data_IF_822537835279
#
_entry.id   IF_822537835279
#
_cell.length_a   1.000
_cell.length_b   1.000
_cell.length_c   1.000
_cell.angle_alpha   90.00
_cell.angle_beta   90.00
_cell.angle_gamma   90.00
#
_symmetry.space_group_name_H-M   'P 1'
#
loop_
_entity.id
_entity.type
_entity.pdbx_description
1 polymer ?
#
# COMPACT_ATOMS: atom_id res chain seq x y z
N UNK A 1 -2.05 10.49 21.76
CA UNK A 1 -2.46 10.83 20.60
C UNK A 1 -2.84 9.42 20.07
N UNK A 2 -4.20 9.29 19.32
CA UNK A 2 -4.15 7.70 18.55
C UNK A 2 -3.89 7.92 17.04
N UNK A 3 -2.87 6.83 17.05
CA UNK A 3 -2.24 6.31 15.45
C UNK A 3 -2.87 5.59 14.68
N UNK A 4 -2.84 5.22 13.60
CA UNK A 4 -3.03 4.22 12.77
C UNK A 4 -2.01 4.00 11.53
N UNK A 5 -1.70 3.24 10.99
CA UNK A 5 -0.32 2.46 10.37
C UNK A 5 -0.43 1.08 9.97
N UNK A 6 0.14 0.81 8.62
CA UNK A 6 0.20 -0.02 8.35
C UNK A 6 0.90 -0.27 7.71
N UNK A 7 1.48 -1.36 6.98
CA UNK A 7 3.31 -1.97 5.56
C UNK A 7 1.82 -2.38 4.47
N UNK A 8 2.25 -1.89 3.03
CA UNK A 8 1.73 -2.86 1.86
C UNK A 8 2.96 -3.43 1.65
N UNK A 9 2.54 -5.06 1.67
CA UNK A 9 4.06 -5.52 0.72
C UNK A 9 4.04 -5.32 -0.58
N UNK A 10 5.17 -6.39 -1.07
CA UNK A 10 5.91 -6.48 -2.27
C UNK A 10 4.88 -6.85 -3.42
N UNK A 11 3.84 -7.41 -2.76
CA UNK A 11 2.61 -7.92 -3.34
C UNK A 11 1.49 -7.36 -3.41
N UNK A 12 1.70 -5.76 -3.24
CA UNK A 12 -0.28 -5.19 -2.52
C UNK A 12 -0.86 -5.44 -1.69
N UNK A 13 -0.67 -6.27 -0.84
CA UNK A 13 -1.20 -6.75 -0.04
C UNK A 13 -1.25 -6.07 1.24
N UNK A 14 -2.32 -5.84 2.00
CA UNK A 14 -2.02 -4.97 3.03
C UNK A 14 -1.96 -5.11 4.52
N UNK A 15 -1.47 -5.23 5.21
CA UNK A 15 -0.82 -5.78 6.64
C UNK A 15 -2.45 -5.43 7.68
N UNK A 16 -2.47 -6.16 9.10
CA UNK A 16 -3.79 -5.25 9.85
C UNK A 16 -3.11 -4.12 9.74
N UNK A 17 -3.51 -3.15 10.10
CA UNK A 17 -3.77 -1.59 10.86
C UNK A 17 -3.72 -1.82 11.88
N UNK A 18 -2.68 -1.32 12.57
CA UNK A 18 -2.21 -1.03 13.64
C UNK A 18 -2.66 0.11 14.18
N UNK A 19 -3.70 0.03 15.55
CA UNK A 19 -4.22 1.17 16.29
C UNK A 19 -3.33 1.26 17.41
N UNK A 20 -2.78 2.56 17.91
CA UNK A 20 -1.50 2.68 18.56
C UNK A 20 -2.30 3.71 19.35
N UNK A 21 -2.24 3.92 21.04
CA UNK A 21 -2.48 5.18 21.38
C UNK A 21 -1.12 5.43 22.10
N UNK A 22 -0.29 6.31 21.98
CA UNK A 22 1.09 6.68 21.86
C UNK A 22 1.88 5.63 21.65
N UNK A 23 2.91 4.70 22.50
CA UNK A 23 3.44 3.40 22.18
C UNK A 23 2.80 2.80 22.20
N UNK A 24 1.60 2.52 22.74
CA UNK A 24 0.82 0.89 23.08
C UNK A 24 -0.36 0.87 21.95
N UNK A 25 -0.08 -0.67 21.27
CA UNK A 25 -0.87 -1.26 20.43
C UNK A 25 -2.25 -1.29 21.22
N UNK A 26 -2.74 -1.10 21.48
CA UNK A 26 -4.81 -0.80 21.00
C UNK A 26 -5.53 -2.59 20.35
N UNK A 27 -5.11 -2.58 19.12
CA UNK A 27 -5.72 -3.76 18.61
C UNK A 27 -5.01 -3.60 17.15
N UNK A 28 -5.56 -4.69 16.40
CA UNK A 28 -4.86 -4.31 15.01
C UNK A 28 -6.41 -4.83 14.66
N UNK A 29 -6.29 -4.04 12.93
CA UNK A 29 -8.05 -4.06 12.90
C UNK A 29 -7.37 -4.64 10.80
N UNK A 30 -8.73 -5.31 10.88
CA UNK A 30 -8.39 -6.02 9.48
C UNK A 30 -8.78 -5.10 8.00
N UNK A 31 -7.74 -4.69 7.34
CA UNK A 31 -7.51 -3.90 6.26
C UNK A 31 -9.54 -4.38 4.90
N UNK A 32 -9.57 -5.65 5.14
CA UNK A 32 -11.03 -5.48 4.05
C UNK A 32 -11.99 -5.88 5.36
N UNK A 33 -12.01 -5.05 6.81
CA UNK A 33 -12.88 -5.43 7.11
C UNK A 33 -13.74 -4.03 6.96
N UNK A 34 -15.16 -3.52 6.82
CA UNK A 34 -15.57 -1.85 6.60
C UNK A 34 -14.84 -0.79 7.67
N UNK A 35 -14.80 -0.97 8.68
CA UNK A 35 -13.10 0.00 9.23
C UNK A 35 -12.28 -0.11 8.83
N UNK A 36 -11.45 -1.16 8.52
CA UNK A 36 -10.24 -1.16 7.36
C UNK A 36 -10.28 -0.60 6.46
N UNK A 37 -11.24 -0.31 5.81
CA UNK A 37 -11.44 -0.07 4.45
C UNK A 37 -12.22 1.54 4.60
N UNK A 38 -12.88 1.74 5.53
CA UNK A 38 -13.10 3.69 6.17
C UNK A 38 -11.70 3.76 6.21
N UNK A 39 -10.73 3.97 7.43
CA UNK A 39 -9.72 4.24 7.95
C UNK A 39 -8.59 3.73 6.72
N UNK A 40 -8.41 3.39 5.55
CA UNK A 40 -7.80 3.40 4.28
C UNK A 40 -8.27 4.28 3.28
N UNK A 41 -9.61 4.71 3.40
CA UNK A 41 -10.31 5.50 2.20
C UNK A 41 -10.36 6.96 2.97
N UNK A 42 -10.08 7.01 4.30
CA UNK A 42 -10.15 8.70 4.87
C UNK A 42 -8.32 9.06 4.71
N UNK A 43 -7.32 8.22 4.26
CA UNK A 43 -6.16 8.52 4.60
C UNK A 43 -5.22 8.44 5.91
N UNK A 44 -6.22 8.56 6.70
CA UNK A 44 -6.15 8.65 8.26
C UNK A 44 -4.48 7.45 8.44
N UNK A 45 -4.33 6.51 7.42
CA UNK A 45 -3.63 5.15 8.05
C UNK A 45 -2.25 5.60 7.09
N UNK A 46 -0.93 6.07 8.25
CA UNK A 46 0.25 6.03 7.46
C UNK A 46 0.49 5.13 7.39
N UNK A 47 1.00 4.85 6.17
CA UNK A 47 1.24 3.24 4.93
C UNK A 47 2.72 3.38 4.92
N UNK A 48 3.21 2.15 5.31
CA UNK A 48 4.61 2.20 4.95
C UNK A 48 4.93 1.27 3.74
N UNK A 49 5.60 1.51 2.63
CA UNK A 49 5.65 0.19 1.65
C UNK A 49 7.12 0.06 1.72
N UNK A 50 7.35 -1.26 0.82
CA UNK A 50 8.98 -2.36 1.58
C UNK A 50 10.10 -1.10 0.90
N UNK A 51 9.96 -0.12 0.20
CA UNK A 51 11.17 0.58 -0.47
C UNK A 51 11.53 1.67 0.95
N UNK A 52 11.32 1.54 2.05
CA UNK A 52 11.10 2.57 3.10
C UNK A 52 10.44 3.97 2.91
N UNK A 53 9.60 4.60 1.77
CA UNK A 53 8.78 4.95 2.06
C UNK A 53 7.59 5.21 3.05
N UNK A 54 7.17 6.17 3.07
CA UNK A 54 5.59 5.83 4.02
C UNK A 54 5.18 7.18 3.55
N UNK A 55 3.56 7.19 3.45
CA UNK A 55 2.58 8.23 3.19
C UNK A 55 1.74 8.36 4.25
N UNK A 56 1.60 9.41 4.53
CA UNK A 56 0.59 9.97 5.36
C UNK A 56 -0.10 10.88 5.41
N UNK A 57 -1.87 10.98 5.70
CA UNK A 57 -2.87 11.88 5.05
C UNK A 57 -3.01 11.72 3.56
N UNK A 58 -2.87 10.38 3.06
CA UNK A 58 -3.21 10.13 1.28
C UNK A 58 -4.50 8.75 2.15
N UNK A 59 -5.00 8.77 0.68
CA UNK A 59 -6.14 7.27 0.78
C UNK A 59 -5.76 5.95 -0.23
N UNK A 60 -5.63 5.27 0.28
CA UNK A 60 -4.27 3.96 -0.17
C UNK A 60 -4.90 3.72 -1.87
N UNK A 61 -6.12 4.07 -2.49
CA UNK A 61 -6.35 3.79 -4.05
C UNK A 61 -5.24 4.93 -4.58
N UNK A 62 -4.67 6.33 -3.93
CA UNK A 62 -4.15 7.17 -4.60
C UNK A 62 -2.52 6.45 -4.27
N UNK A 63 -2.36 5.91 -3.17
CA UNK A 63 -1.29 5.12 -2.89
C UNK A 63 -0.63 4.07 -3.79
N UNK A 64 -1.62 3.52 -4.34
CA UNK A 64 -1.59 2.16 -4.96
C UNK A 64 -1.36 3.19 -6.56
N UNK A 65 -2.12 4.04 -7.36
CA UNK A 65 -2.26 4.70 -8.11
C UNK A 65 -0.53 5.00 -8.65
N UNK A 66 0.01 5.49 -7.30
CA UNK A 66 1.29 5.78 -7.55
C UNK A 66 2.71 5.07 -7.19
N UNK A 67 2.24 3.96 -6.98
CA UNK A 67 2.71 2.39 -6.91
C UNK A 67 3.14 1.76 -8.20
N UNK A 68 2.05 1.80 -8.44
CA UNK A 68 1.62 1.23 -10.28
C UNK A 68 2.23 2.08 -11.40
N UNK A 69 2.43 3.52 -11.27
CA UNK A 69 2.67 4.60 -12.21
C UNK A 69 4.27 4.07 -12.03
N UNK A 70 4.78 4.01 -10.78
CA UNK A 70 6.31 3.86 -11.10
C UNK A 70 6.93 2.73 -11.14
N UNK A 71 6.18 1.48 -10.95
CA UNK A 71 6.68 0.22 -11.35
C UNK A 71 5.79 -0.03 -13.48
N UNK A 72 5.44 1.11 -13.80
CA UNK A 72 5.34 1.55 -15.35
C UNK A 72 6.05 1.57 -15.49
N UNK A 73 6.76 2.95 -14.87
CA UNK A 73 8.07 3.86 -15.06
C UNK A 73 9.02 2.80 -15.38
N UNK A 74 9.55 1.57 -14.46
CA UNK A 74 10.91 1.31 -14.03
C UNK A 74 10.86 -0.06 -15.28
N UNK A 75 9.47 -0.75 -15.66
CA UNK A 75 9.12 -1.62 -16.83
C UNK A 75 9.62 -0.62 -17.96
N UNK A 76 9.01 0.32 -18.51
CA UNK A 76 9.40 1.08 -19.56
C UNK A 76 10.97 1.61 -19.70
N UNK A 77 11.69 1.53 -19.12
CA UNK A 77 13.27 1.72 -18.95
C UNK A 77 13.58 1.07 -19.66
N UNK A 78 14.64 1.24 -20.60
CA UNK A 78 15.61 0.14 -21.63
C UNK A 78 16.40 -0.20 -21.19
N UNK A 79 17.19 0.51 -20.11
CA UNK A 79 18.15 -0.04 -18.99
C UNK A 79 18.06 -1.09 -17.84
N UNK A 80 16.38 -1.23 -17.58
CA UNK A 80 15.77 -2.52 -17.13
C UNK A 80 15.67 -3.88 -17.97
N UNK A 81 16.48 -4.63 -16.86
CA UNK A 81 17.00 -5.92 -17.15
C UNK A 81 15.21 -6.96 -17.73
N UNK A 82 15.57 -7.58 -18.86
CA UNK A 82 14.35 -8.46 -19.08
C UNK A 82 13.87 -9.39 -18.23
N UNK A 83 14.36 -9.86 -17.71
CA UNK A 83 13.51 -10.79 -16.56
C UNK A 83 12.96 -9.53 -15.54
N UNK A 84 13.46 -9.01 -14.78
CA UNK A 84 13.25 -7.69 -13.90
C UNK A 84 12.03 -7.15 -14.31
N UNK A 85 11.80 -7.08 -16.30
CA UNK A 85 10.72 -6.29 -16.84
C UNK A 85 9.27 -6.95 -15.96
N UNK A 86 9.33 -8.71 -16.38
CA UNK A 86 8.32 -9.46 -16.43
C UNK A 86 8.01 -9.67 -15.28
N UNK A 87 9.06 -9.23 -14.17
CA UNK A 87 8.58 -9.38 -12.36
C UNK A 87 7.93 -8.44 -11.85
N UNK A 88 8.04 -6.92 -12.99
CA UNK A 88 7.51 -5.29 -12.27
C UNK A 88 6.24 -5.80 -13.40
N UNK A 89 5.77 -6.44 -14.68
CA UNK A 89 4.62 -6.33 -14.95
C UNK A 89 3.07 -7.00 -14.05
N UNK A 90 3.63 -8.48 -13.44
CA UNK A 90 3.02 -9.08 -12.41
C UNK A 90 3.03 -8.14 -11.23
N UNK A 91 4.13 -7.28 -10.41
CA UNK A 91 3.76 -6.30 -9.49
C UNK A 91 2.59 -5.74 -9.89
N UNK A 92 2.78 -4.71 -11.30
CA UNK A 92 1.94 -3.70 -11.31
C UNK A 92 0.59 -4.67 -11.67
N UNK A 93 -0.25 -5.84 -12.18
CA UNK A 93 -1.17 -6.45 -11.85
C UNK A 93 -1.55 -6.40 -10.69
N UNK A 94 -0.52 -7.33 -9.83
CA UNK A 94 -1.23 -7.38 -8.50
C UNK A 94 -1.69 -6.02 -7.43
N UNK A 95 -0.69 -5.05 -7.71
CA UNK A 95 -1.40 -3.66 -7.30
C UNK A 95 -2.50 -3.22 -7.96
N UNK A 96 -2.70 -3.39 -8.83
CA UNK A 96 -3.67 -2.82 -10.02
C UNK A 96 -5.19 -3.88 -9.02
N UNK A 97 -4.92 -5.16 -9.06
CA UNK A 97 -6.19 -5.81 -8.77
C UNK A 97 -6.25 -5.68 -6.99
N UNK A 98 -5.51 -5.03 -6.00
CA UNK A 98 -5.40 -4.84 -5.02
C UNK A 98 -6.08 -3.38 -4.63
N UNK A 99 -5.69 -2.72 -5.70
CA UNK A 99 -6.39 -1.37 -5.74
C UNK A 99 -8.15 -0.95 -6.14
N UNK A 100 -8.64 -2.26 -6.78
CA UNK A 100 -9.83 -2.46 -6.88
C UNK A 100 -10.50 -2.90 -5.91
N UNK A 101 -10.05 -3.55 -4.83
CA UNK A 101 -10.46 -3.79 -3.52
C UNK A 101 -10.89 -3.02 -2.73
N UNK A 102 -10.40 -1.78 -2.67
CA UNK A 102 -10.58 -0.59 -1.96
C UNK A 102 -11.13 0.66 -2.68
N UNK A 103 -11.11 0.42 -3.84
CA UNK A 103 -12.46 1.51 -4.95
C UNK A 103 -14.15 1.80 -4.70
#
# INVERSE_FOLDING_TARGET
MLTYSTTVLGNGEICPISEMLGRRRVRAINPRSQEGRELLRSGQVTIQVRDGRCFSGMPVIEIFDRLVADVRREETDPSTDPRAREELGRLGETLSNQRDDYS
#
